data_IF_462242536048
#
_entry.id   IF_462242536048
#
_cell.length_a   1.000
_cell.length_b   1.000
_cell.length_c   1.000
_cell.angle_alpha   90.00
_cell.angle_beta   90.00
_cell.angle_gamma   90.00
#
_symmetry.space_group_name_H-M   'P 1'
#
loop_
_entity.id
_entity.type
_entity.pdbx_description
1 polymer ?
#
# COMPACT_ATOMS: atom_id res chain seq x y z
N UNK A 1 20.82 -1.83 -70.56
CA UNK A 1 22.04 -0.68 -70.65
C UNK A 1 22.25 -0.24 -69.65
N UNK A 2 23.27 0.49 -68.54
CA UNK A 2 23.41 1.27 -67.86
C UNK A 2 22.65 1.75 -66.73
N UNK A 3 22.91 1.16 -65.32
CA UNK A 3 24.46 1.92 -64.34
C UNK A 3 23.71 3.34 -64.14
N UNK A 4 24.03 3.70 -63.04
CA UNK A 4 24.11 3.73 -61.49
C UNK A 4 24.79 5.65 -61.41
N UNK A 5 23.99 5.64 -60.10
CA UNK A 5 24.70 6.45 -58.85
C UNK A 5 23.65 6.28 -57.48
N UNK A 6 24.85 6.16 -56.98
CA UNK A 6 24.70 6.22 -55.53
C UNK A 6 23.69 7.02 -54.40
N UNK A 7 23.18 6.65 -53.20
CA UNK A 7 23.62 6.25 -52.14
C UNK A 7 23.82 7.13 -50.98
N UNK A 8 22.97 7.06 -49.89
CA UNK A 8 23.01 7.64 -48.62
C UNK A 8 22.18 8.82 -48.27
N UNK A 9 21.08 8.52 -47.69
CA UNK A 9 21.19 8.70 -46.23
C UNK A 9 19.77 8.95 -45.70
N UNK A 10 19.63 8.52 -44.18
CA UNK A 10 19.00 8.52 -43.07
C UNK A 10 18.75 10.08 -42.59
N UNK A 11 18.30 10.41 -41.62
CA UNK A 11 17.92 11.05 -40.59
C UNK A 11 17.39 12.86 -40.83
N UNK A 12 16.13 13.24 -40.84
CA UNK A 12 15.78 13.58 -39.39
C UNK A 12 14.68 14.29 -39.74
N UNK A 13 13.74 14.22 -37.77
CA UNK A 13 12.72 15.08 -37.45
C UNK A 13 11.21 14.84 -37.63
N UNK A 14 10.03 14.58 -37.44
CA UNK A 14 9.90 14.65 -35.85
C UNK A 14 8.83 15.54 -35.85
N UNK A 15 7.10 15.13 -35.36
CA UNK A 15 6.63 16.26 -34.84
C UNK A 15 5.30 16.46 -35.34
N UNK A 16 4.16 15.46 -34.73
CA UNK A 16 2.80 15.76 -34.68
C UNK A 16 2.21 15.74 -33.60
N UNK A 17 1.44 16.59 -32.94
CA UNK A 17 0.78 16.76 -31.81
C UNK A 17 0.19 16.23 -31.26
N UNK A 18 0.19 15.35 -29.63
CA UNK A 18 -0.62 14.70 -28.89
C UNK A 18 -1.64 15.64 -27.71
N UNK A 19 -2.71 15.68 -28.49
CA UNK A 19 -3.83 15.90 -27.47
C UNK A 19 -3.87 15.31 -26.14
N UNK A 20 -3.96 16.38 -24.75
CA UNK A 20 -4.26 15.94 -23.71
C UNK A 20 -5.51 15.44 -23.22
N UNK A 21 -5.95 14.02 -23.05
CA UNK A 21 -6.92 13.53 -22.56
C UNK A 21 -6.71 13.32 -20.83
N UNK A 22 -7.55 13.76 -20.19
CA UNK A 22 -6.99 13.45 -18.62
C UNK A 22 -7.75 12.35 -17.96
N UNK A 23 -7.72 11.11 -18.27
CA UNK A 23 -8.20 9.94 -18.12
C UNK A 23 -7.45 8.73 -17.62
N UNK A 24 -6.02 9.31 -16.72
CA UNK A 24 -5.10 8.20 -16.85
C UNK A 24 -5.18 8.14 -14.82
N UNK A 25 -5.83 8.13 -14.37
CA UNK A 25 -5.38 7.61 -12.55
C UNK A 25 -5.78 6.37 -12.13
N UNK A 26 -6.12 5.65 -12.78
CA UNK A 26 -6.45 4.61 -11.85
C UNK A 26 -6.01 2.83 -12.44
N UNK A 27 -5.30 2.97 -13.04
CA UNK A 27 -4.33 1.64 -13.28
C UNK A 27 -3.02 1.81 -12.30
N UNK A 28 -2.76 2.51 -11.81
CA UNK A 28 -1.48 2.70 -10.96
C UNK A 28 -1.77 2.59 -9.42
N UNK A 29 -2.96 2.12 -9.17
CA UNK A 29 -3.12 1.33 -8.41
C UNK A 29 -3.12 -0.15 -8.20
N UNK A 30 -3.13 -0.79 -9.27
CA UNK A 30 -2.50 -2.35 -9.45
C UNK A 30 -1.76 -2.82 -9.49
N UNK A 31 -0.25 -1.91 -9.35
CA UNK A 31 0.61 -2.15 -9.31
C UNK A 31 1.22 -1.71 -8.13
N UNK A 32 0.99 -1.80 -7.02
CA UNK A 32 1.51 -0.93 -5.87
C UNK A 32 1.62 -2.60 -5.18
N UNK A 33 2.95 -2.89 -4.70
CA UNK A 33 2.75 -4.12 -3.91
C UNK A 33 2.39 -3.77 -2.29
N UNK A 34 2.13 -2.38 -1.71
CA UNK A 34 1.78 -1.95 -0.51
C UNK A 34 0.64 -0.83 -1.24
N UNK A 35 -0.44 -0.69 0.38
CA UNK A 35 -1.35 0.71 0.04
C UNK A 35 -1.00 1.57 1.21
N UNK A 36 -0.45 0.98 1.95
CA UNK A 36 0.39 1.96 3.21
C UNK A 36 1.33 2.78 2.57
N UNK A 37 1.34 4.09 3.16
CA UNK A 37 2.90 5.09 2.52
C UNK A 37 3.42 4.39 3.58
N UNK A 38 4.66 4.15 2.99
CA UNK A 38 6.18 3.22 3.09
C UNK A 38 6.60 4.26 4.03
N UNK A 39 7.23 5.79 3.64
CA UNK A 39 7.70 6.91 4.65
C UNK A 39 6.74 7.33 6.38
N UNK A 40 5.31 6.78 6.06
CA UNK A 40 5.14 7.02 7.61
C UNK A 40 5.07 5.74 8.14
N UNK A 41 5.23 4.19 7.68
CA UNK A 41 5.93 3.62 8.48
C UNK A 41 6.75 3.18 8.78
N UNK A 42 7.88 3.86 7.78
CA UNK A 42 9.45 4.42 8.65
C UNK A 42 9.59 5.19 9.82
N UNK A 43 8.47 6.15 9.63
CA UNK A 43 8.53 7.37 10.51
C UNK A 43 8.06 6.37 11.96
N UNK A 44 7.17 6.08 12.10
CA UNK A 44 6.63 5.73 13.32
C UNK A 44 7.46 4.25 13.88
N UNK A 45 7.98 3.55 12.63
CA UNK A 45 9.50 2.60 13.79
C UNK A 45 10.38 3.44 14.22
N UNK A 46 10.67 4.57 13.79
CA UNK A 46 11.90 5.24 14.14
C UNK A 46 11.77 6.51 15.63
N UNK A 47 10.23 6.39 15.93
CA UNK A 47 9.75 6.11 16.98
C UNK A 47 10.00 6.09 18.29
N UNK A 48 10.95 4.61 18.55
CA UNK A 48 11.96 3.83 19.10
C UNK A 48 13.43 4.10 19.30
N UNK A 49 13.93 5.05 20.13
CA UNK A 49 14.68 5.30 20.29
C UNK A 49 16.00 4.35 20.13
N UNK A 50 16.24 3.45 20.28
CA UNK A 50 16.80 2.31 20.50
C UNK A 50 17.03 1.79 18.94
N UNK A 51 15.83 2.14 17.77
CA UNK A 51 16.13 1.87 16.20
C UNK A 51 16.92 3.04 15.82
N UNK A 52 18.29 2.27 15.51
CA UNK A 52 19.32 3.58 14.48
C UNK A 52 18.80 3.14 13.34
N UNK A 53 18.53 1.90 12.21
CA UNK A 53 18.76 1.85 11.07
C UNK A 53 16.95 1.05 10.86
N UNK A 54 16.83 1.82 10.13
CA UNK A 54 15.26 0.69 9.03
C UNK A 54 15.41 0.88 7.63
N UNK A 55 15.67 -0.91 7.29
CA UNK A 55 16.28 -1.02 6.16
C UNK A 55 14.69 -0.81 5.14
N UNK A 56 14.59 -1.20 3.57
CA UNK A 56 13.81 -0.95 2.76
C UNK A 56 12.90 -2.05 3.42
N UNK A 57 13.54 -3.30 3.21
CA UNK A 57 12.75 -4.71 3.41
C UNK A 57 12.35 -4.78 4.31
N UNK A 58 12.48 -4.41 5.55
CA UNK A 58 12.41 -4.87 6.84
C UNK A 58 10.57 -3.25 6.87
N UNK A 59 11.25 -2.08 5.91
CA UNK A 59 9.77 -0.92 6.05
C UNK A 59 8.88 -1.65 5.17
N UNK A 60 9.08 -2.52 4.49
CA UNK A 60 8.42 -2.64 3.24
C UNK A 60 7.41 -4.06 3.71
N UNK A 61 7.87 -4.95 4.16
CA UNK A 61 7.86 -6.40 5.72
C UNK A 61 6.32 -6.00 6.26
N UNK A 62 6.92 -4.75 7.18
CA UNK A 62 5.92 -4.12 8.03
C UNK A 62 5.14 -3.69 7.66
N UNK A 63 5.02 -3.34 6.46
CA UNK A 63 3.98 -2.33 5.61
C UNK A 63 2.68 -3.32 5.53
N UNK A 64 3.79 -4.06 4.66
CA UNK A 64 2.39 -5.22 4.51
C UNK A 64 1.88 -6.02 5.53
N UNK A 65 2.70 -6.25 6.89
CA UNK A 65 2.19 -7.09 7.81
C UNK A 65 0.82 -5.94 8.34
N UNK A 66 1.24 -4.69 8.78
CA UNK A 66 0.56 -3.27 9.35
C UNK A 66 -1.21 -3.66 8.57
N UNK A 67 -0.98 -3.50 7.00
CA UNK A 67 -2.41 -3.75 6.21
C UNK A 67 -2.89 -5.24 6.86
N UNK A 68 -2.28 -6.22 6.70
CA UNK A 68 -3.13 -7.48 6.95
C UNK A 68 -3.64 -7.98 8.57
N UNK A 69 -2.43 -6.92 9.88
CA UNK A 69 -3.39 -6.74 10.93
C UNK A 69 -4.79 -6.17 10.47
N UNK A 70 -4.85 -4.61 9.94
CA UNK A 70 -5.55 -3.80 9.93
C UNK A 70 -7.09 -4.47 9.28
N UNK A 71 -6.57 -5.38 8.56
CA UNK A 71 -7.88 -6.21 7.82
C UNK A 71 -8.41 -7.31 8.56
N UNK A 72 -7.57 -8.25 9.39
CA UNK A 72 -8.12 -9.09 10.63
C UNK A 72 -8.91 -8.83 11.40
N UNK A 73 -7.96 -7.47 12.40
CA UNK A 73 -8.82 -6.94 13.18
C UNK A 73 -9.76 -6.41 12.82
N UNK A 74 -10.26 -5.97 11.78
CA UNK A 74 -11.57 -5.16 11.33
C UNK A 74 -12.75 -6.42 11.09
N UNK A 75 -12.09 -7.70 10.68
CA UNK A 75 -12.81 -8.48 10.51
C UNK A 75 -13.17 -9.43 12.45
N UNK A 76 -12.73 -9.49 13.10
CA UNK A 76 -12.83 -10.18 13.95
C UNK A 76 -13.75 -9.18 15.05
N UNK A 77 -13.64 -7.71 15.00
CA UNK A 77 -14.28 -6.85 15.56
C UNK A 77 -15.71 -6.71 14.93
N UNK A 78 -15.52 -7.29 13.52
CA UNK A 78 -17.36 -7.02 12.97
C UNK A 78 -17.80 -8.75 13.76
N UNK A 79 -17.33 -9.78 13.49
CA UNK A 79 -18.00 -10.41 14.13
C UNK A 79 -18.51 -10.58 15.12
N UNK A 80 -17.97 -9.86 16.26
CA UNK A 80 -19.11 -9.35 18.11
C UNK A 80 -19.84 -8.60 17.45
N UNK A 81 -20.09 -7.57 16.51
CA UNK A 81 -20.34 -6.80 15.93
C UNK A 81 -21.90 -7.19 15.59
N UNK A 82 -21.72 -8.10 14.56
CA UNK A 82 -23.38 -9.33 14.27
C UNK A 82 -23.84 -10.27 15.33
N UNK A 83 -22.50 -10.72 16.23
CA UNK A 83 -23.17 -11.34 17.70
C UNK A 83 -24.09 -10.42 18.80
N UNK A 84 -23.55 -9.14 18.34
CA UNK A 84 -24.91 -7.79 18.83
C UNK A 84 -25.77 -7.11 18.04
N UNK A 85 -26.13 -8.42 16.88
CA UNK A 85 -26.78 -8.41 16.02
C UNK A 85 -26.84 -6.25 15.17
N UNK A 86 -26.08 -5.65 15.49
CA UNK A 86 -25.37 -4.75 14.82
C UNK A 86 -24.94 -5.11 13.49
N UNK A 87 -24.67 -3.14 12.93
CA UNK A 87 -24.49 -3.44 11.68
C UNK A 87 -22.71 -2.12 11.23
N UNK A 88 -23.02 -1.92 12.81
CA UNK A 88 -21.30 -0.83 12.96
C UNK A 88 -21.13 -1.06 13.95
N UNK A 89 -19.66 -1.22 13.52
CA UNK A 89 -18.72 -1.33 14.20
C UNK A 89 -18.76 0.02 15.90
N UNK A 90 -18.40 -0.98 16.97
CA UNK A 90 -17.85 0.26 17.94
C UNK A 90 -17.04 0.08 18.88
N UNK A 91 -16.44 0.84 19.67
CA UNK A 91 -15.65 0.14 20.68
C UNK A 91 -15.48 -0.51 21.50
N UNK A 92 -16.56 -1.19 22.00
CA UNK A 92 -16.49 -2.20 22.88
C UNK A 92 -16.24 -3.27 21.69
N UNK A 93 -16.36 -3.20 20.61
CA UNK A 93 -15.88 -4.90 20.05
C UNK A 93 -14.80 -5.24 19.41
N UNK A 94 -13.99 -4.00 19.53
CA UNK A 94 -12.94 -3.88 19.37
C UNK A 94 -11.91 -4.14 21.22
N UNK A 95 -12.68 -3.77 22.06
CA UNK A 95 -12.23 -3.91 23.01
C UNK A 95 -12.40 -5.88 23.56
N UNK A 96 -13.72 -5.93 23.48
CA UNK A 96 -13.80 -7.89 23.33
C UNK A 96 -12.74 -8.49 22.43
N UNK A 97 -12.92 -8.03 21.00
CA UNK A 97 -11.68 -8.76 20.57
C UNK A 97 -10.14 -8.81 20.93
N UNK A 98 -9.38 -7.54 21.47
CA UNK A 98 -8.28 -7.76 22.94
C UNK A 98 -8.50 -8.48 23.47
N UNK A 99 -9.52 -8.93 24.46
CA UNK A 99 -10.04 -9.34 25.93
C UNK A 99 -10.00 -10.86 25.47
N UNK A 100 -10.25 -11.12 24.45
CA UNK A 100 -11.01 -12.92 23.84
C UNK A 100 -9.52 -13.16 23.86
N UNK A 101 -8.62 -12.34 22.76
CA UNK A 101 -7.48 -13.17 21.99
C UNK A 101 -6.01 -12.84 22.58
N UNK A 102 -5.58 -13.83 22.91
CA UNK A 102 -4.15 -13.46 23.52
C UNK A 102 -2.95 -12.79 22.64
N UNK A 103 -2.91 -13.06 21.01
CA UNK A 103 -2.11 -12.50 20.21
C UNK A 103 -2.35 -11.23 20.32
N UNK A 104 -4.05 -10.89 20.44
CA UNK A 104 -4.03 -9.05 20.57
C UNK A 104 -3.59 -8.67 22.05
N UNK A 105 -3.26 -8.67 22.71
CA UNK A 105 -2.67 -8.59 24.18
C UNK A 105 -1.78 -7.38 24.00
N UNK A 106 -1.01 -7.15 23.26
CA UNK A 106 0.02 -5.80 22.79
C UNK A 106 -1.22 -4.94 22.52
N UNK A 107 -2.68 -4.75 22.42
CA UNK A 107 -3.02 -3.44 23.02
C UNK A 107 -4.13 -3.39 23.77
N UNK A 108 -3.87 -3.88 24.92
CA UNK A 108 -4.68 -3.72 26.10
C UNK A 108 -4.25 -2.34 26.81
N UNK A 109 -3.25 -2.05 26.32
CA UNK A 109 -2.74 -0.86 27.05
C UNK A 109 -2.62 -0.80 28.24
N UNK A 110 -1.79 -0.06 29.04
CA UNK A 110 -1.68 0.05 30.51
C UNK A 110 -2.10 1.36 30.91
#
# INVERSE_FOLDING_TARGET
MAETVESLTEITEVGSQIEENPAIQDEDQRTRLTQFPQTRIRNMMKIDPDLHLANRESVFLLTRAAELFVDHVAKEAYKRTIMGKRKTIQKKDLDTVVDENEEMAFLEGK
#
